data_IF_794170283122
#
_entry.id   IF_794170283122
#
_cell.length_a   1.000
_cell.length_b   1.000
_cell.length_c   1.000
_cell.angle_alpha   90.00
_cell.angle_beta   90.00
_cell.angle_gamma   90.00
#
_symmetry.space_group_name_H-M   'P 1'
#
loop_
_entity.id
_entity.type
_entity.pdbx_description
1 polymer ?
#
# COMPACT_ATOMS: atom_id res chain seq x y z
N UNK A 1 46.83 -43.69 -39.24
CA UNK A 1 46.39 -42.95 -38.51
C UNK A 1 45.09 -42.84 -37.57
N UNK A 2 45.11 -42.86 -36.31
CA UNK A 2 44.26 -43.63 -35.12
C UNK A 2 44.42 -42.36 -34.65
N UNK A 3 42.66 -41.85 -34.49
CA UNK A 3 41.89 -40.94 -33.74
C UNK A 3 41.30 -41.07 -32.54
N UNK A 4 42.41 -40.09 -32.00
CA UNK A 4 41.67 -40.36 -30.60
C UNK A 4 40.26 -39.32 -29.59
N UNK A 5 39.10 -39.76 -29.93
CA UNK A 5 37.94 -39.06 -29.36
C UNK A 5 38.11 -38.20 -28.11
N UNK A 6 37.93 -37.76 -27.59
CA UNK A 6 37.94 -37.47 -26.07
C UNK A 6 36.74 -37.11 -25.67
N UNK A 7 35.69 -37.49 -24.43
CA UNK A 7 34.79 -37.55 -24.01
C UNK A 7 34.14 -36.22 -23.43
N UNK A 8 33.13 -35.57 -23.89
CA UNK A 8 32.73 -34.28 -23.40
C UNK A 8 31.98 -34.54 -21.93
N UNK A 9 32.41 -34.12 -21.18
CA UNK A 9 31.92 -33.90 -19.82
C UNK A 9 30.97 -33.19 -19.67
N UNK A 10 29.57 -33.28 -19.53
CA UNK A 10 28.36 -32.66 -19.37
C UNK A 10 28.68 -32.50 -18.07
N UNK A 11 28.97 -31.19 -17.18
CA UNK A 11 28.74 -30.45 -15.97
C UNK A 11 27.18 -30.04 -16.02
N UNK A 12 26.15 -30.85 -15.46
CA UNK A 12 24.85 -30.93 -14.70
C UNK A 12 25.18 -29.85 -13.80
N UNK A 13 24.63 -28.60 -13.73
CA UNK A 13 24.49 -27.78 -12.25
C UNK A 13 22.65 -28.16 -12.37
N UNK A 14 22.82 -28.59 -11.03
CA UNK A 14 21.92 -28.56 -10.29
C UNK A 14 21.43 -27.41 -9.53
N UNK A 15 20.64 -26.35 -10.19
CA UNK A 15 19.72 -25.97 -9.35
C UNK A 15 18.92 -26.19 -8.99
N UNK A 16 19.48 -26.24 -7.43
CA UNK A 16 18.30 -26.21 -6.14
C UNK A 16 17.17 -25.32 -6.10
N UNK A 17 16.21 -25.92 -6.43
CA UNK A 17 15.04 -24.71 -6.05
C UNK A 17 15.16 -24.55 -4.88
N UNK A 18 15.16 -24.10 -3.86
CA UNK A 18 14.37 -23.90 -2.75
C UNK A 18 13.46 -22.90 -2.56
N UNK A 19 12.19 -24.15 -2.47
CA UNK A 19 10.83 -23.42 -2.06
C UNK A 19 10.86 -22.81 -0.71
N UNK A 20 10.87 -21.84 -0.67
CA UNK A 20 10.59 -21.22 0.63
C UNK A 20 9.80 -21.41 1.08
N UNK A 21 9.15 -21.98 2.23
CA UNK A 21 8.03 -22.69 2.71
C UNK A 21 7.64 -21.05 3.27
N UNK A 22 6.84 -20.77 3.15
CA UNK A 22 5.96 -19.02 3.49
C UNK A 22 5.53 -19.52 5.18
N UNK A 23 6.60 -18.63 5.88
CA UNK A 23 6.33 -18.85 7.25
C UNK A 23 5.15 -18.19 7.71
N UNK A 24 4.38 -18.31 8.64
CA UNK A 24 2.91 -17.48 8.83
C UNK A 24 3.55 -16.39 8.94
N UNK A 25 2.88 -15.09 8.43
CA UNK A 25 3.15 -13.72 8.42
C UNK A 25 3.12 -13.54 10.61
N UNK A 26 4.28 -12.69 10.36
CA UNK A 26 4.36 -12.18 12.12
C UNK A 26 3.40 -10.92 12.29
N UNK A 27 2.11 -11.37 13.09
CA UNK A 27 1.02 -10.24 13.17
C UNK A 27 1.66 -9.62 14.81
N UNK A 28 1.20 -8.17 14.62
CA UNK A 28 1.12 -8.01 16.17
C UNK A 28 -0.21 -7.39 16.38
N UNK A 29 -0.61 -7.14 17.04
CA UNK A 29 -1.97 -6.44 17.32
C UNK A 29 -2.21 -5.26 18.78
N UNK A 30 -2.20 -3.91 18.69
CA UNK A 30 -2.10 -3.32 19.46
C UNK A 30 -3.55 -2.30 19.91
N UNK A 31 -4.47 -2.72 19.45
CA UNK A 31 -5.87 -2.66 20.41
C UNK A 31 -6.68 -1.31 18.82
N UNK A 32 -5.37 -0.55 18.03
CA UNK A 32 -6.13 -0.01 16.58
C UNK A 32 -5.65 -0.63 15.71
N UNK A 33 -5.23 -1.99 15.15
CA UNK A 33 -5.09 -2.66 14.20
C UNK A 33 -4.30 -4.11 14.17
N UNK A 34 -4.57 -4.54 12.99
CA UNK A 34 -3.24 -5.94 12.96
C UNK A 34 -2.26 -4.72 12.01
N UNK A 35 -1.26 -5.58 12.49
CA UNK A 35 -0.37 -5.10 11.63
C UNK A 35 1.10 -6.20 11.54
N UNK A 36 1.42 -6.22 10.02
CA UNK A 36 2.31 -7.68 9.43
C UNK A 36 3.66 -7.26 9.44
N UNK A 37 4.52 -7.76 9.70
CA UNK A 37 5.85 -7.89 9.77
C UNK A 37 6.49 -7.57 8.33
N UNK A 38 7.15 -6.46 8.09
CA UNK A 38 7.64 -6.68 6.76
C UNK A 38 9.48 -6.73 7.30
N UNK A 39 10.47 -7.69 6.76
CA UNK A 39 11.66 -7.77 7.45
C UNK A 39 12.74 -6.79 6.76
N UNK A 40 13.62 -6.60 7.33
CA UNK A 40 14.78 -5.94 6.47
C UNK A 40 15.40 -6.84 5.37
N UNK A 41 15.55 -5.91 4.60
CA UNK A 41 16.49 -6.31 3.65
C UNK A 41 16.40 -6.06 2.02
N UNK A 42 17.36 -6.14 1.09
CA UNK A 42 16.84 -5.55 -0.71
C UNK A 42 15.85 -6.08 -0.89
N UNK A 43 15.29 -5.38 -2.04
CA UNK A 43 14.47 -5.75 -3.06
C UNK A 43 14.86 -4.76 -4.21
N UNK A 44 13.85 -4.86 -5.51
CA UNK A 44 14.27 -4.72 -6.41
C UNK A 44 12.72 -3.68 -6.56
N UNK A 45 12.79 -1.94 -6.43
CA UNK A 45 11.67 -1.45 -6.65
C UNK A 45 11.65 -0.66 -8.08
N UNK A 46 10.03 -0.58 -8.58
CA UNK A 46 10.02 0.08 -10.03
C UNK A 46 9.79 -0.93 -10.86
N UNK A 47 9.64 -0.95 -11.92
CA UNK A 47 9.44 -1.69 -13.29
C UNK A 47 10.26 -2.68 -13.60
N UNK A 48 10.11 -3.96 -13.05
CA UNK A 48 11.43 -4.87 -13.25
C UNK A 48 10.69 -5.72 -14.54
N UNK A 49 9.56 -5.54 -15.15
CA UNK A 49 8.75 -6.02 -16.14
C UNK A 49 8.67 -5.86 -17.41
N UNK A 50 9.02 -4.69 -17.65
CA UNK A 50 9.15 -3.37 -18.94
C UNK A 50 8.07 -3.01 -19.15
N UNK A 51 6.48 -3.26 -18.51
CA UNK A 51 5.26 -2.86 -19.15
C UNK A 51 4.74 -1.46 -18.33
N UNK A 52 5.28 -1.44 -17.46
CA UNK A 52 5.54 0.59 -16.39
C UNK A 52 5.71 1.62 -17.97
N UNK A 53 5.39 2.98 -17.18
CA UNK A 53 5.52 3.70 -17.51
C UNK A 53 6.60 4.44 -17.28
N UNK A 54 7.39 6.03 -17.60
CA UNK A 54 8.66 6.34 -17.30
C UNK A 54 8.62 6.62 -15.78
N UNK A 55 7.91 7.04 -14.96
CA UNK A 55 7.57 7.04 -13.68
C UNK A 55 8.44 5.94 -12.81
N UNK A 56 7.90 5.16 -12.76
CA UNK A 56 8.03 3.87 -12.49
C UNK A 56 9.91 3.30 -12.93
N UNK A 57 10.55 3.92 -13.51
CA UNK A 57 11.77 3.72 -14.03
C UNK A 57 12.79 4.48 -13.75
N UNK A 58 14.08 4.14 -13.54
CA UNK A 58 14.50 2.92 -13.60
C UNK A 58 14.34 1.82 -12.24
N UNK A 59 13.99 0.75 -12.76
CA UNK A 59 14.25 -0.44 -11.58
C UNK A 59 15.32 -0.33 -10.78
N UNK A 60 15.43 -0.30 -9.58
CA UNK A 60 16.43 -0.17 -8.66
C UNK A 60 16.63 -0.72 -7.68
N UNK A 61 17.74 -1.05 -6.75
CA UNK A 61 17.78 -1.56 -5.54
C UNK A 61 17.36 -0.99 -4.48
N UNK A 62 16.75 -1.16 -3.52
CA UNK A 62 16.49 -0.68 -2.27
C UNK A 62 16.83 -1.89 -0.85
N UNK A 63 17.27 -1.27 -0.04
CA UNK A 63 18.06 -2.04 0.98
C UNK A 63 16.85 -1.11 1.73
N UNK A 64 15.79 -1.66 2.68
CA UNK A 64 14.80 -1.13 4.20
C UNK A 64 15.12 -1.76 5.54
N UNK A 65 15.36 -1.30 6.90
CA UNK A 65 15.02 -1.71 7.66
C UNK A 65 13.79 -2.50 7.79
N UNK A 66 13.73 -3.34 9.23
CA UNK A 66 12.63 -4.09 9.38
C UNK A 66 11.31 -3.20 9.98
N UNK A 67 10.16 -3.60 9.73
CA UNK A 67 9.04 -2.67 10.07
C UNK A 67 7.82 -3.22 9.88
N UNK A 68 6.99 -3.10 10.69
CA UNK A 68 5.36 -4.12 10.83
C UNK A 68 4.15 -2.14 9.94
N UNK A 69 3.92 -3.18 9.12
CA UNK A 69 2.45 -2.12 8.19
C UNK A 69 1.54 -2.73 8.45
N UNK A 70 0.03 -1.80 8.53
CA UNK A 70 -1.30 -2.28 8.60
C UNK A 70 -2.01 -3.23 7.87
N UNK A 71 -2.15 -4.05 8.09
CA UNK A 71 -2.52 -5.29 7.62
C UNK A 71 -3.80 -5.08 6.83
N UNK A 72 -4.58 -3.76 6.54
CA UNK A 72 -5.20 -3.15 5.91
C UNK A 72 -5.55 -1.96 5.80
N UNK A 73 -5.92 -1.37 5.03
CA UNK A 73 -6.72 0.54 5.11
C UNK A 73 -6.65 0.32 6.16
N UNK A 74 -6.63 1.86 6.58
CA UNK A 74 -7.02 2.35 7.70
C UNK A 74 -9.01 2.66 7.38
N UNK A 75 -9.26 2.10 8.28
CA UNK A 75 -10.77 1.45 8.63
C UNK A 75 -11.96 3.34 8.66
N UNK A 76 -13.07 3.47 8.61
CA UNK A 76 -14.04 4.64 9.17
C UNK A 76 -14.16 4.50 10.68
N UNK A 77 -13.72 2.99 11.17
CA UNK A 77 -13.97 2.92 12.48
C UNK A 77 -12.67 3.24 13.47
N UNK A 78 -11.63 3.21 12.61
CA UNK A 78 -10.19 3.76 13.41
C UNK A 78 -10.30 5.07 13.38
N UNK A 79 -10.61 5.50 12.00
CA UNK A 79 -10.91 6.87 11.48
C UNK A 79 -11.74 7.83 12.91
N UNK A 80 -13.28 7.40 13.04
CA UNK A 80 -14.17 7.87 14.27
C UNK A 80 -12.97 7.73 15.58
N UNK A 81 -12.49 6.96 16.04
CA UNK A 81 -11.30 7.05 17.20
C UNK A 81 -10.63 8.15 17.36
N UNK A 82 -9.94 8.43 16.19
CA UNK A 82 -9.29 9.75 16.57
C UNK A 82 -10.42 11.14 16.49
N UNK A 83 -11.38 11.22 15.67
CA UNK A 83 -12.11 12.54 15.26
C UNK A 83 -12.64 12.99 15.77
N UNK A 84 -13.24 11.63 16.87
CA UNK A 84 -14.02 12.24 18.31
C UNK A 84 -13.68 11.98 19.42
N UNK A 85 -12.23 12.16 19.57
CA UNK A 85 -11.04 12.26 20.33
C UNK A 85 -10.47 13.67 20.68
N UNK A 86 -10.60 14.20 21.77
CA UNK A 86 -10.25 15.89 22.13
C UNK A 86 -8.52 15.90 21.73
N UNK A 87 -7.49 15.59 21.66
CA UNK A 87 -6.52 15.39 21.22
C UNK A 87 -6.61 15.57 19.17
N UNK A 88 -7.79 15.18 18.78
CA UNK A 88 -7.95 15.74 17.02
C UNK A 88 -7.59 17.28 17.27
N UNK A 89 -7.59 18.61 17.82
CA UNK A 89 -7.76 19.46 17.69
C UNK A 89 -6.74 19.85 18.38
N UNK A 90 -5.42 19.38 18.46
CA UNK A 90 -4.09 19.46 19.63
C UNK A 90 -3.40 19.80 17.98
N UNK A 91 -2.62 20.99 18.11
CA UNK A 91 -2.11 21.25 16.71
C UNK A 91 -0.78 20.44 16.64
N UNK A 92 0.26 20.09 17.45
CA UNK A 92 1.16 19.44 17.81
C UNK A 92 0.97 17.81 16.99
N UNK A 93 -0.61 17.50 16.81
CA UNK A 93 -0.18 16.05 15.89
C UNK A 93 -0.34 16.70 14.74
N UNK A 94 -0.69 17.94 13.81
CA UNK A 94 -0.68 18.12 13.14
C UNK A 94 0.33 18.87 11.69
N UNK A 95 0.73 18.55 11.03
CA UNK A 95 1.82 19.04 10.01
C UNK A 95 1.70 20.65 10.10
N UNK A 96 2.83 21.34 10.37
CA UNK A 96 2.68 23.17 10.67
C UNK A 96 1.80 23.78 11.41
N UNK A 97 1.54 22.37 12.19
CA UNK A 97 0.34 22.90 13.84
C UNK A 97 -1.29 23.35 12.62
N UNK A 98 -1.69 22.90 11.50
CA UNK A 98 -2.80 23.19 11.09
C UNK A 98 -4.04 22.43 10.85
N UNK A 99 -4.65 22.12 11.83
CA UNK A 99 -5.83 21.37 11.93
C UNK A 99 -6.55 21.63 11.41
N UNK A 100 -7.64 20.50 10.62
CA UNK A 100 -8.30 20.47 9.32
C UNK A 100 -9.67 20.60 10.03
N UNK A 101 -10.73 21.10 10.54
CA UNK A 101 -11.94 21.04 10.59
C UNK A 101 -12.53 19.86 10.33
N UNK A 102 -13.21 19.36 11.73
CA UNK A 102 -13.91 17.86 11.47
C UNK A 102 -15.08 17.51 10.55
N UNK A 103 -15.46 18.40 10.28
CA UNK A 103 -16.67 18.69 8.95
C UNK A 103 -15.95 18.71 7.75
N UNK A 104 -14.73 19.25 7.47
CA UNK A 104 -14.01 18.94 5.96
C UNK A 104 -13.73 17.56 6.31
N UNK A 105 -13.23 16.55 7.21
CA UNK A 105 -12.46 14.88 7.01
C UNK A 105 -13.33 14.46 7.76
N UNK A 106 -13.76 13.10 7.48
CA UNK A 106 -13.78 12.64 5.77
C UNK A 106 -14.68 12.86 4.81
N UNK A 107 -14.58 13.81 3.36
CA UNK A 107 -15.91 13.57 2.58
C UNK A 107 -16.72 12.85 2.65
N UNK A 108 -16.44 11.66 2.90
CA UNK A 108 -17.30 10.20 2.50
C UNK A 108 -19.21 11.01 2.74
N UNK A 109 -19.05 11.74 3.82
CA UNK A 109 -20.76 12.30 4.12
C UNK A 109 -21.33 12.86 3.31
N UNK A 110 -20.76 13.64 1.93
CA UNK A 110 -20.91 13.92 0.66
C UNK A 110 -20.83 13.02 -0.31
N UNK A 111 -20.44 11.93 -0.35
CA UNK A 111 -20.33 10.99 -1.57
C UNK A 111 -21.78 9.93 -1.33
N UNK A 112 -22.48 9.92 -0.49
CA UNK A 112 -23.69 8.92 -0.63
C UNK A 112 -24.40 9.68 -1.58
N UNK A 113 -24.38 11.11 -2.22
CA UNK A 113 -25.54 11.38 -3.21
C UNK A 113 -25.49 11.48 -4.42
N UNK A 114 -23.83 10.70 -5.23
CA UNK A 114 -23.15 10.70 -6.13
C UNK A 114 -22.88 9.70 -6.80
N UNK A 115 -23.31 8.66 -5.66
CA UNK A 115 -23.59 7.35 -6.54
C UNK A 115 -21.46 6.58 -6.55
N UNK A 116 -20.67 7.42 -5.57
CA UNK A 116 -19.14 6.53 -5.77
C UNK A 116 -18.91 7.43 -3.79
N UNK A 117 -18.30 6.05 -3.25
CA UNK A 117 -17.57 6.30 -2.40
C UNK A 117 -17.59 5.07 -1.22
N UNK A 118 -17.42 4.99 -0.10
CA UNK A 118 -17.34 3.43 0.67
C UNK A 118 -18.98 4.52 1.71
N UNK A 119 -19.80 2.93 2.26
CA UNK A 119 -20.55 3.39 3.06
C UNK A 119 -19.57 3.98 4.33
N UNK A 120 -20.81 4.91 5.49
CA UNK A 120 -20.11 4.98 6.67
C UNK A 120 -20.03 3.84 8.00
N UNK A 121 -20.12 2.59 6.70
CA UNK A 121 -19.92 1.53 7.85
C UNK A 121 -18.71 1.61 8.89
N UNK A 122 -18.06 1.18 9.55
CA UNK A 122 -16.79 0.80 10.01
C UNK A 122 -15.92 0.07 9.64
N UNK A 123 -16.16 -0.96 8.94
CA UNK A 123 -15.51 -2.18 8.39
C UNK A 123 -15.03 -1.22 7.11
N UNK A 124 -15.51 -0.10 6.40
CA UNK A 124 -14.78 0.64 4.84
C UNK A 124 -13.82 1.01 5.46
N UNK A 125 -12.79 0.91 3.98
CA UNK A 125 -11.75 2.32 4.30
C UNK A 125 -12.26 3.61 4.21
N UNK A 126 -11.72 4.30 5.33
CA UNK A 126 -11.52 5.89 5.37
C UNK A 126 -11.47 6.24 4.17
N UNK A 127 -11.96 7.37 3.47
CA UNK A 127 -11.96 8.51 2.22
C UNK A 127 -12.12 9.72 2.62
N UNK A 128 -11.64 10.57 1.12
CA UNK A 128 -10.94 11.76 1.75
C UNK A 128 -10.30 12.82 2.51
N UNK A 129 -9.79 11.90 3.41
CA UNK A 129 -8.92 12.22 4.23
C UNK A 129 -7.28 13.00 3.47
N UNK A 130 -7.31 13.96 3.48
CA UNK A 130 -5.78 14.66 3.22
C UNK A 130 -4.40 14.07 3.79
N UNK A 131 -3.05 14.10 2.99
CA UNK A 131 -2.30 14.00 3.39
C UNK A 131 -1.90 14.37 5.12
N UNK A 132 -2.18 15.67 5.28
CA UNK A 132 -2.24 16.35 6.80
C UNK A 132 -2.57 15.79 7.82
N UNK A 133 -4.31 15.25 7.31
CA UNK A 133 -5.09 14.32 7.68
C UNK A 133 -4.55 13.06 8.23
N UNK A 134 -4.45 12.50 7.38
CA UNK A 134 -3.36 10.98 7.69
C UNK A 134 -2.07 11.07 8.57
N UNK A 135 -1.07 12.35 8.48
CA UNK A 135 -0.40 12.00 9.37
C UNK A 135 -0.55 12.59 11.04
N UNK A 136 -1.38 13.28 10.92
CA UNK A 136 -2.52 13.53 12.29
C UNK A 136 -2.75 12.28 13.01
N UNK A 137 -3.62 11.40 12.23
CA UNK A 137 -3.75 10.38 12.78
C UNK A 137 -2.75 9.64 13.18
N UNK A 138 -1.58 9.44 12.62
CA UNK A 138 -0.11 8.45 12.78
C UNK A 138 -0.14 9.08 14.13
N UNK A 139 0.20 10.37 14.13
CA UNK A 139 0.97 11.08 15.69
C UNK A 139 -0.01 11.03 16.51
N UNK A 140 -0.94 11.20 16.51
CA UNK A 140 -2.44 10.72 17.54
C UNK A 140 -1.70 9.20 18.30
N UNK A 141 -2.38 8.44 17.43
CA UNK A 141 -1.79 6.94 17.20
C UNK A 141 0.07 6.71 18.44
N UNK A 142 0.82 7.31 17.51
CA UNK A 142 2.11 7.42 18.39
C UNK A 142 1.67 7.70 19.80
N UNK A 143 1.09 8.94 20.25
CA UNK A 143 1.00 9.63 21.36
C UNK A 143 0.18 8.35 22.22
N UNK A 144 -1.23 7.66 21.76
CA UNK A 144 -1.69 6.91 22.74
C UNK A 144 -1.28 5.62 22.93
N UNK A 145 0.11 5.37 22.33
CA UNK A 145 0.23 3.59 21.95
C UNK A 145 1.69 3.83 23.39
N UNK A 146 1.97 5.32 22.73
CA UNK A 146 3.85 4.64 23.30
C UNK A 146 4.62 4.33 22.30
N UNK A 147 4.29 3.73 21.22
CA UNK A 147 5.04 3.40 19.91
C UNK A 147 4.70 4.38 18.75
N UNK A 148 5.92 4.05 18.15
CA UNK A 148 6.04 5.34 16.41
C UNK A 148 5.54 4.73 15.18
N UNK A 149 3.95 5.36 14.91
CA UNK A 149 3.27 5.56 13.69
C UNK A 149 3.48 6.50 13.14
N UNK A 150 3.48 5.92 11.28
CA UNK A 150 3.52 6.84 10.27
C UNK A 150 3.16 6.70 9.59
N UNK A 151 2.91 7.20 7.79
CA UNK A 151 2.86 6.76 6.79
C UNK A 151 4.12 5.61 6.41
N UNK A 152 3.49 5.01 5.42
CA UNK A 152 4.75 4.25 4.47
C UNK A 152 5.50 5.20 3.73
N UNK A 153 7.22 4.52 3.51
CA UNK A 153 7.74 5.45 2.61
C UNK A 153 7.18 5.03 1.21
N UNK A 154 7.37 5.75 0.23
CA UNK A 154 6.71 4.45 -1.24
C UNK A 154 7.83 3.32 -0.82
N UNK A 155 8.69 3.15 -0.97
CA UNK A 155 9.42 1.92 -0.93
C UNK A 155 9.19 0.85 -0.09
N UNK A 156 8.71 1.13 1.31
CA UNK A 156 8.39 0.99 2.52
C UNK A 156 6.52 -0.26 1.92
N UNK A 157 6.32 0.58 1.05
CA UNK A 157 4.47 0.25 0.32
C UNK A 157 4.95 -0.70 -0.65
N UNK A 158 5.79 -0.31 -1.34
CA UNK A 158 5.89 -0.94 -2.82
C UNK A 158 6.12 -2.57 -2.19
N UNK A 159 7.64 -2.51 -1.00
CA UNK A 159 7.83 -3.80 -0.43
C UNK A 159 6.91 -5.05 -0.23
N UNK A 160 5.73 -3.94 0.89
CA UNK A 160 5.40 -4.67 1.58
C UNK A 160 3.89 -5.10 0.43
N UNK A 161 3.53 -4.34 -0.60
CA UNK A 161 2.87 -5.34 -1.66
C UNK A 161 3.55 -6.31 -2.39
N UNK A 162 4.73 -6.05 -3.15
CA UNK A 162 4.70 -7.32 -3.74
C UNK A 162 6.24 -8.00 -3.48
N UNK A 163 6.48 -8.16 -2.26
CA UNK A 163 8.37 -8.96 -1.44
C UNK A 163 9.01 -8.15 -2.06
N UNK A 164 9.99 -9.28 -2.58
CA UNK A 164 11.39 -9.42 -3.36
C UNK A 164 11.21 -10.49 -4.48
N UNK A 165 10.24 -11.00 -5.31
CA UNK A 165 10.32 -11.88 -6.39
C UNK A 165 10.03 -11.12 -7.37
N UNK A 166 9.59 -9.95 -7.62
CA UNK A 166 9.03 -9.10 -8.66
C UNK A 166 7.79 -9.13 -9.41
N UNK A 167 6.78 -9.71 -8.40
CA UNK A 167 5.51 -10.00 -8.83
C UNK A 167 4.75 -8.58 -9.43
N UNK A 168 3.85 -9.00 -10.45
CA UNK A 168 2.94 -7.73 -10.73
C UNK A 168 1.81 -7.32 -9.95
N UNK A 169 1.27 -8.00 -9.11
CA UNK A 169 0.02 -7.56 -7.69
C UNK A 169 0.78 -8.14 -6.52
N UNK A 170 -0.19 -7.98 -5.69
CA UNK A 170 0.64 -8.47 -4.49
C UNK A 170 0.35 -9.58 -4.04
N UNK A 171 -0.65 -10.97 -4.94
CA UNK A 171 -0.80 -12.28 -5.03
C UNK A 171 -0.40 -13.12 -6.10
N UNK A 172 0.40 -12.11 -7.21
CA UNK A 172 1.41 -12.61 -8.21
C UNK A 172 1.24 -11.93 -9.40
N UNK A 173 0.50 -12.56 -10.78
CA UNK A 173 0.97 -12.06 -12.28
C UNK A 173 -0.34 -11.72 -12.76
N UNK A 174 -1.65 -12.38 -12.35
CA UNK A 174 -2.36 -12.28 -13.12
C UNK A 174 -3.74 -11.57 -12.27
N UNK A 175 -4.76 -10.81 -12.84
CA UNK A 175 -5.81 -10.44 -12.12
C UNK A 175 -7.23 -10.40 -12.69
N UNK A 176 -8.09 -10.47 -11.44
CA UNK A 176 -9.31 -10.42 -12.15
C UNK A 176 -10.39 -9.98 -10.95
N UNK A 177 -11.57 -9.75 -11.32
CA UNK A 177 -12.38 -9.47 -10.44
C UNK A 177 -12.80 -10.18 -8.71
N UNK A 178 -12.24 -11.47 -8.31
CA UNK A 178 -12.10 -12.02 -7.72
C UNK A 178 -11.01 -11.79 -6.72
N UNK A 179 -9.66 -11.09 -7.12
CA UNK A 179 -8.95 -10.55 -6.35
C UNK A 179 -9.03 -9.53 -6.06
N UNK A 180 -9.54 -8.55 -6.95
CA UNK A 180 -9.50 -6.85 -6.41
C UNK A 180 -10.73 -6.50 -6.69
N UNK A 181 -11.17 -5.29 -6.19
CA UNK A 181 -11.93 -3.98 -6.40
C UNK A 181 -11.52 -2.78 -7.63
N UNK A 182 -11.51 -3.09 -8.27
CA UNK A 182 -11.14 -1.95 -9.65
C UNK A 182 -12.25 -1.45 -10.27
N UNK A 183 -12.30 -0.72 -11.43
CA UNK A 183 -13.04 -0.25 -12.40
C UNK A 183 -13.45 -1.33 -13.17
N UNK A 184 -14.98 -1.85 -13.24
CA UNK A 184 -15.41 -2.92 -14.38
C UNK A 184 -15.27 -4.44 -13.56
N UNK A 185 -14.79 -3.98 -12.43
CA UNK A 185 -14.83 -5.55 -11.53
C UNK A 185 -16.45 -5.83 -11.05
N UNK A 186 -16.79 -5.15 -10.49
CA UNK A 186 -18.65 -4.17 -10.44
C UNK A 186 -19.33 -4.04 -10.50
N UNK A 187 -20.60 -3.88 -10.75
CA UNK A 187 -21.48 -3.02 -10.84
C UNK A 187 -21.68 -1.93 -10.85
N UNK A 188 -21.05 -1.68 -9.49
CA UNK A 188 -20.78 0.21 -9.49
C UNK A 188 -19.21 0.01 -8.53
N UNK A 189 -18.89 1.58 -8.38
CA UNK A 189 -17.77 1.74 -8.46
C UNK A 189 -17.75 2.18 -7.28
N UNK A 190 -17.70 1.61 -6.03
CA UNK A 190 -17.54 1.58 -4.87
C UNK A 190 -16.74 0.58 -4.24
N UNK A 191 -16.16 1.25 -3.14
CA UNK A 191 -15.38 0.98 -2.27
C UNK A 191 -16.10 -0.64 -1.41
N UNK A 192 -14.87 -1.25 -0.87
CA UNK A 192 -15.49 -2.27 -0.44
C UNK A 192 -15.25 -2.79 1.41
N UNK A 193 -15.55 -3.46 2.43
CA UNK A 193 -15.21 -3.58 3.59
C UNK A 193 -13.30 -3.98 3.02
N UNK A 194 -12.56 -3.58 4.32
CA UNK A 194 -11.33 -3.87 4.10
C UNK A 194 -10.76 -5.44 4.14
N UNK A 195 -10.07 -6.31 3.77
CA UNK A 195 -9.90 -7.49 3.66
C UNK A 195 -11.22 -8.21 3.00
N UNK A 196 -12.14 -7.90 2.09
CA UNK A 196 -13.29 -8.44 1.35
C UNK A 196 -12.58 -9.62 0.74
N UNK A 197 -11.22 -9.64 0.36
CA UNK A 197 -10.81 -10.56 -0.84
C UNK A 197 -9.93 -11.55 0.37
N UNK A 198 -10.48 -12.32 1.02
CA UNK A 198 -9.92 -13.43 1.94
C UNK A 198 -10.19 -14.79 1.48
N UNK A 199 -10.86 -15.39 0.23
CA UNK A 199 -10.94 -16.72 -0.14
C UNK A 199 -12.35 -17.03 0.10
N UNK A 200 -13.00 -16.13 1.05
CA UNK A 200 -14.52 -16.13 1.44
C UNK A 200 -15.18 -16.24 0.00
N UNK A 201 -16.84 -16.46 0.28
CA UNK A 201 -17.62 -16.40 -0.58
C UNK A 201 -18.00 -15.24 -0.27
N UNK A 202 -18.78 -14.46 -1.55
CA UNK A 202 -19.42 -13.14 -0.85
C UNK A 202 -20.59 -12.78 -2.09
N UNK A 203 -21.57 -13.33 -1.77
CA UNK A 203 -23.43 -13.35 -2.48
C UNK A 203 -22.83 -14.75 -4.02
N UNK A 204 -22.50 -14.18 -4.99
CA UNK A 204 -22.33 -15.12 -6.34
C UNK A 204 -20.52 -15.19 -6.44
N UNK A 205 -20.07 -14.32 -5.62
CA UNK A 205 -18.32 -14.05 -5.76
C UNK A 205 -17.94 -15.09 -4.70
N UNK A 206 -17.30 -15.88 -5.88
CA UNK A 206 -15.85 -16.47 -4.97
C UNK A 206 -14.82 -15.99 -4.70
N UNK A 207 -14.06 -15.32 -3.49
CA UNK A 207 -13.18 -13.88 -3.56
C UNK A 207 -11.98 -15.55 -3.50
N UNK A 208 -10.58 -14.86 -4.11
CA UNK A 208 -9.62 -15.06 -3.39
C UNK A 208 -8.89 -14.40 -2.96
N UNK A 209 -7.48 -14.95 -2.18
CA UNK A 209 -7.15 -14.40 -1.08
C UNK A 209 -6.03 -13.37 -1.91
N UNK A 210 -6.19 -12.21 -1.53
CA UNK A 210 -5.24 -10.88 -2.49
C UNK A 210 -4.14 -10.10 -1.22
N UNK A 211 -3.79 -10.93 -0.44
CA UNK A 211 -2.42 -10.90 0.74
C UNK A 211 -1.40 -10.74 0.37
N UNK A 212 -0.42 -9.94 0.11
CA UNK A 212 0.56 -9.67 0.04
C UNK A 212 1.34 -11.00 0.70
N UNK A 213 2.96 -11.46 0.21
CA UNK A 213 3.71 -11.93 0.16
C UNK A 213 3.86 -11.99 1.97
N UNK A 214 3.78 -10.88 2.48
CA UNK A 214 3.90 -10.79 3.92
C UNK A 214 2.13 -10.31 5.12
N UNK A 215 1.20 -10.82 4.39
CA UNK A 215 -0.12 -10.94 4.50
C UNK A 215 -0.80 -9.55 4.79
N UNK A 216 -0.42 -8.54 3.96
CA UNK A 216 -0.81 -7.29 4.18
C UNK A 216 -2.17 -7.16 3.22
N UNK A 217 -3.38 -7.03 3.13
CA UNK A 217 -4.28 -7.35 2.34
C UNK A 217 -4.80 -5.85 1.37
N UNK A 218 -5.64 -5.67 0.26
CA UNK A 218 -6.31 -4.87 -0.26
C UNK A 218 -4.87 -3.61 -1.12
N UNK A 219 -3.94 -4.09 -0.92
CA UNK A 219 -2.51 -3.68 -1.56
C UNK A 219 -2.65 -3.40 -3.01
N UNK A 220 -3.96 -3.66 -3.30
CA UNK A 220 -3.84 -3.23 -4.88
C UNK A 220 -5.43 -3.19 -5.19
N UNK A 221 -6.19 -2.07 -5.69
CA UNK A 221 -7.63 -1.58 -5.87
C UNK A 221 -8.31 -1.23 -4.06
N UNK A 222 -9.19 -1.34 -4.44
CA UNK A 222 -10.07 -0.70 -3.27
C UNK A 222 -9.63 1.07 -3.22
N UNK A 223 -8.80 1.40 -2.42
CA UNK A 223 -8.53 3.00 -2.43
C UNK A 223 -7.05 3.38 -2.58
N UNK A 224 -6.87 4.18 -3.12
CA UNK A 224 -5.36 4.62 -3.42
C UNK A 224 -4.92 4.76 -1.53
N UNK A 225 -3.56 4.85 -1.86
CA UNK A 225 -2.68 5.01 -0.16
C UNK A 225 -1.69 6.23 -0.19
N UNK A 226 -2.28 7.01 1.09
CA UNK A 226 -1.11 7.96 0.91
C UNK A 226 0.04 7.35 1.36
N UNK A 227 1.35 7.93 1.09
CA UNK A 227 2.66 7.74 1.10
C UNK A 227 3.09 8.91 1.69
N UNK A 228 4.13 8.41 2.57
CA UNK A 228 5.12 9.77 3.48
C UNK A 228 5.61 10.88 2.26
N UNK A 229 6.17 10.09 1.12
CA UNK A 229 7.03 10.72 0.29
C UNK A 229 6.38 11.95 -0.59
N UNK A 230 7.42 13.09 -1.01
CA UNK A 230 7.46 13.62 -1.82
C UNK A 230 7.21 13.08 -3.11
N UNK A 231 6.63 13.30 -4.41
CA UNK A 231 6.59 12.52 -5.58
C UNK A 231 7.77 13.77 -6.28
N UNK A 232 8.14 12.87 -7.05
CA UNK A 232 8.73 13.61 -8.10
C UNK A 232 9.23 12.54 -9.12
N UNK A 233 8.95 12.75 -10.63
CA UNK A 233 8.55 11.61 -11.45
C UNK A 233 10.17 10.97 -11.75
N UNK A 234 11.07 11.88 -11.97
CA UNK A 234 12.63 11.05 -12.19
C UNK A 234 13.32 10.90 -10.85
N UNK A 235 12.40 10.61 -9.68
CA UNK A 235 13.27 10.54 -8.34
C UNK A 235 14.15 8.93 -8.39
N UNK A 236 13.50 7.84 -8.86
CA UNK A 236 14.21 6.68 -9.04
C UNK A 236 15.86 6.47 -9.70
N UNK A 237 15.87 7.33 -10.70
CA UNK A 237 16.97 7.42 -11.10
C UNK A 237 17.99 7.89 -9.90
N UNK A 238 17.74 8.70 -8.66
CA UNK A 238 18.76 9.56 -8.39
C UNK A 238 18.16 8.69 -6.71
N UNK A 239 17.84 7.93 -6.28
CA UNK A 239 16.62 7.31 -5.16
C UNK A 239 18.15 6.39 -4.16
N UNK A 240 18.90 7.20 -3.02
CA UNK A 240 19.46 6.31 -2.32
C UNK A 240 19.18 4.98 -1.90
N UNK A 241 20.11 4.44 -1.94
CA UNK A 241 19.87 2.55 -1.70
C UNK A 241 19.45 2.36 -0.44
N UNK A 242 19.76 2.42 0.60
CA UNK A 242 18.87 2.63 2.09
C UNK A 242 17.93 3.46 2.29
N UNK A 243 16.76 2.91 2.50
CA UNK A 243 15.48 3.55 3.58
C UNK A 243 15.18 5.07 2.85
N UNK A 244 15.11 5.29 0.98
CA UNK A 244 14.48 5.93 0.65
C UNK A 244 13.59 6.65 1.07
N UNK A 245 13.34 8.10 1.49
CA UNK A 245 12.00 8.79 1.59
C UNK A 245 11.70 9.65 0.92
N UNK A 246 11.58 9.57 -0.90
CA UNK A 246 11.37 10.78 -1.16
C UNK A 246 12.34 11.99 -1.48
N UNK A 247 12.12 12.73 -2.44
CA UNK A 247 12.67 14.49 -2.15
C UNK A 247 12.04 14.83 -1.27
N UNK A 248 13.27 15.73 -1.11
CA UNK A 248 12.90 16.67 0.75
C UNK A 248 11.97 17.89 0.45
N UNK A 249 11.79 18.26 -0.71
CA UNK A 249 10.50 19.00 -1.28
C UNK A 249 9.63 18.43 -2.63
N UNK A 250 8.10 18.69 -2.84
CA UNK A 250 7.47 18.87 -4.03
C UNK A 250 6.19 19.30 -3.89
N UNK A 251 5.59 19.16 -4.66
CA UNK A 251 4.32 20.06 -4.84
C UNK A 251 3.06 18.82 -4.78
N UNK A 252 3.50 17.72 -4.90
CA UNK A 252 2.65 16.49 -4.26
C UNK A 252 2.95 14.99 -3.94
N UNK A 253 2.10 14.98 -3.30
CA UNK A 253 2.59 13.53 -2.67
C UNK A 253 2.58 11.92 -3.27
N UNK A 254 3.14 11.48 -2.83
CA UNK A 254 3.03 9.55 -3.77
C UNK A 254 1.23 9.24 -3.09
N UNK A 255 1.00 8.49 -3.95
CA UNK A 255 -0.40 8.06 -3.93
C UNK A 255 -0.19 6.65 -4.62
N UNK A 256 -0.07 5.51 -3.29
CA UNK A 256 0.05 4.06 -4.25
C UNK A 256 -1.26 2.66 -3.97
N UNK A 257 -1.19 1.91 -5.18
CA UNK A 257 -2.29 0.84 -4.85
C UNK A 257 -3.02 0.91 -6.05
N UNK A 258 -3.59 1.99 -6.64
CA UNK A 258 -5.00 2.17 -7.41
C UNK A 258 -6.42 2.11 -6.83
N UNK A 259 -7.17 2.17 -7.29
CA UNK A 259 -8.01 2.34 -6.32
C UNK A 259 -9.92 1.45 -7.24
N UNK A 260 -11.07 1.36 -6.16
CA UNK A 260 -12.50 1.00 -7.11
C UNK A 260 -12.48 1.40 -8.34
N UNK A 261 -12.06 2.79 -8.74
CA UNK A 261 -12.36 3.65 -9.98
C UNK A 261 -11.57 3.66 -10.93
N UNK A 262 -9.99 3.05 -10.72
CA UNK A 262 -9.26 3.05 -12.04
C UNK A 262 -9.02 1.52 -12.38
N UNK A 263 -8.31 1.52 -13.85
CA UNK A 263 -8.13 0.07 -14.27
C UNK A 263 -6.92 -0.89 -14.01
N UNK A 264 -6.79 -1.82 -14.32
CA UNK A 264 -6.02 -2.92 -13.53
C UNK A 264 -4.10 -2.62 -14.04
N UNK A 265 -3.94 -1.45 -15.10
CA UNK A 265 -2.42 -1.43 -15.39
C UNK A 265 -2.14 -0.29 -13.76
N UNK A 266 -3.36 0.45 -13.34
CA UNK A 266 -3.06 1.40 -11.76
C UNK A 266 -2.85 0.45 -11.26
N UNK A 267 -3.04 -0.45 -10.87
CA UNK A 267 -3.11 -1.49 -9.40
C UNK A 267 -1.83 -2.23 -9.25
N UNK A 268 -0.66 -2.46 -10.37
CA UNK A 268 0.41 -2.78 -10.30
C UNK A 268 1.04 -2.38 -9.01
N UNK A 269 1.77 -2.88 -8.45
CA UNK A 269 2.43 -3.08 -6.77
C UNK A 269 3.06 -2.07 -7.29
N UNK A 270 3.82 -1.80 -8.84
CA UNK A 270 5.03 -0.86 -8.86
C UNK A 270 4.74 0.44 -9.37
N UNK A 271 2.61 0.74 -9.38
CA UNK A 271 2.63 1.61 -10.23
C UNK A 271 2.48 3.02 -9.05
N UNK A 272 2.76 3.78 -9.82
CA UNK A 272 3.33 5.46 -8.71
C UNK A 272 1.97 6.25 -9.39
N UNK A 273 1.24 7.07 -8.82
CA UNK A 273 0.89 7.92 -8.61
C UNK A 273 1.14 9.11 -7.80
N UNK A 274 0.32 10.11 -7.70
CA UNK A 274 0.62 11.56 -7.05
C UNK A 274 -0.99 12.45 -6.65
N UNK A 275 -0.67 13.07 -5.64
CA UNK A 275 -2.33 14.05 -5.20
C UNK A 275 -1.51 15.02 -4.50
N UNK A 276 -2.19 16.36 -4.44
CA UNK A 276 -2.20 17.46 -4.13
C UNK A 276 -2.21 17.06 -2.34
N UNK A 277 -1.08 17.56 -1.83
CA UNK A 277 -1.47 16.51 0.37
C UNK A 277 -2.78 17.53 0.45
N UNK A 278 -2.95 19.07 0.28
CA UNK A 278 -4.11 19.46 1.12
C UNK A 278 -5.54 19.33 0.33
N UNK A 279 -5.62 18.84 -1.03
CA UNK A 279 -6.87 18.76 -1.39
C UNK A 279 -7.83 17.48 -0.43
N UNK A 280 -8.50 18.36 0.12
CA UNK A 280 -9.81 17.71 0.23
C UNK A 280 -10.91 17.47 -0.97
N UNK A 281 -11.16 16.21 -0.82
CA UNK A 281 -12.09 15.48 -1.75
C UNK A 281 -11.65 14.54 -3.02
N UNK A 282 -10.67 14.04 -2.25
CA UNK A 282 -10.18 12.61 -2.99
C UNK A 282 -10.90 11.75 -2.37
N UNK A 283 -12.27 11.14 -3.17
CA UNK A 283 -12.93 10.11 -2.88
C UNK A 283 -12.41 8.60 -3.02
N UNK A 284 -10.96 8.52 -3.76
CA UNK A 284 -10.62 7.74 -3.91
C UNK A 284 -9.20 7.18 -2.77
N UNK A 285 -9.28 8.39 -2.10
CA UNK A 285 -7.23 7.68 -1.57
C UNK A 285 -7.84 8.01 -0.25
N UNK A 286 -7.25 6.81 0.84
CA UNK A 286 -6.86 6.35 1.81
C UNK A 286 -5.65 6.20 2.56
N UNK A 287 -5.65 5.83 3.19
CA UNK A 287 -3.73 5.29 4.13
C UNK A 287 -3.97 4.13 4.42
N UNK A 288 -2.37 3.49 5.07
CA UNK A 288 -2.33 2.97 5.90
C UNK A 288 -0.96 3.30 6.88
N UNK A 289 -1.11 2.95 8.08
CA UNK A 289 -0.02 3.11 8.58
C UNK A 289 1.14 2.35 8.89
N UNK A 290 2.51 2.81 8.88
CA UNK A 290 3.86 2.00 9.69
C UNK A 290 3.57 2.17 10.81
N UNK A 291 4.41 1.13 11.90
CA UNK A 291 4.62 1.25 12.81
C UNK A 291 6.43 0.70 12.97
N UNK A 292 7.19 1.64 13.49
CA UNK A 292 8.29 1.14 13.83
C UNK A 292 8.89 0.09 14.48
N UNK A 293 9.66 -0.85 14.63
CA UNK A 293 9.88 -1.88 15.02
C UNK A 293 10.33 -1.60 16.40
#
# INVERSE_FOLDING_TARGET
MKSLAFPAAAIGTLFAMFTASAQPAKVVTDGHGDYVHVPAGAFRMGDVSGDGDSRERPAHVVELDAFYIAKFEMTNGEWKKFRDDPGYEDPRFWPEGRVVPKDQVPYWTQANNHGGGTPESDAYPVLGVNWDSAVAYTKWLSARTGKTYRLPTEAEWEKAARGTDGRRYPWGNAIDRSLANFVGAQAYDTGRPVGYYDGSRRGDLQTRSNASPYGAFDMAGNVMEWCHDWYSRDYYAVSPRKNPKGPATGAYRVVRGGSFFVETFDLRAYGRSAAWPSFQGHRMIGFRAVREE
#
